data_IF_546521452371
#
_entry.id   IF_546521452371
#
_cell.length_a   1.000
_cell.length_b   1.000
_cell.length_c   1.000
_cell.angle_alpha   90.00
_cell.angle_beta   90.00
_cell.angle_gamma   90.00
#
_symmetry.space_group_name_H-M   'P 1'
#
loop_
_entity.id
_entity.type
_entity.pdbx_description
1 polymer ?
#
# COMPACT_ATOMS: atom_id res chain seq x y z
N UNK A 1 15.45 21.71 -0.55
CA UNK A 1 15.31 20.18 0.27
C UNK A 1 15.62 19.48 -1.34
N UNK A 2 16.62 19.65 -2.09
CA UNK A 2 16.55 19.49 -3.36
C UNK A 2 18.08 18.63 -4.08
N UNK A 3 18.39 17.65 -3.12
CA UNK A 3 19.65 17.23 -3.24
C UNK A 3 20.36 15.64 -3.16
N UNK A 4 19.20 15.05 -2.90
CA UNK A 4 19.31 13.50 -2.65
C UNK A 4 18.86 12.70 -4.29
N UNK A 5 17.66 13.46 -4.84
CA UNK A 5 17.40 12.65 -6.23
C UNK A 5 17.88 12.96 -7.10
N UNK A 6 18.79 13.78 -7.54
CA UNK A 6 19.88 14.25 -8.77
C UNK A 6 20.87 12.90 -9.10
N UNK A 7 21.35 12.23 -7.91
CA UNK A 7 22.01 10.97 -7.85
C UNK A 7 21.47 9.99 -8.74
N UNK A 8 20.14 10.04 -9.06
CA UNK A 8 19.70 8.95 -9.38
C UNK A 8 18.83 9.34 -11.11
N UNK A 9 18.67 7.91 -11.77
CA UNK A 9 17.59 8.51 -13.47
C UNK A 9 16.25 8.56 -12.62
N UNK A 10 15.67 9.72 -13.25
CA UNK A 10 14.19 9.89 -13.69
C UNK A 10 12.87 8.83 -12.90
N UNK A 11 12.87 7.56 -13.34
CA UNK A 11 12.90 6.90 -13.02
C UNK A 11 13.11 5.87 -11.33
N UNK A 12 14.32 5.96 -11.17
CA UNK A 12 14.75 5.54 -10.00
C UNK A 12 14.14 6.29 -8.89
N UNK A 13 14.07 8.09 -9.01
CA UNK A 13 14.22 8.69 -8.21
C UNK A 13 12.67 8.30 -7.64
N UNK A 14 11.91 8.63 -8.70
CA UNK A 14 10.14 8.50 -8.59
C UNK A 14 9.30 6.49 -7.44
N UNK A 15 10.80 6.09 -8.29
CA UNK A 15 10.32 4.62 -7.21
C UNK A 15 10.79 4.64 -6.01
N UNK A 16 12.22 5.26 -5.62
CA UNK A 16 12.51 5.35 -4.10
C UNK A 16 11.47 6.46 -3.49
N UNK A 17 11.00 7.45 -3.98
CA UNK A 17 10.01 7.99 -3.48
C UNK A 17 8.93 7.40 -3.06
N UNK A 18 7.85 6.39 -3.80
CA UNK A 18 7.16 6.13 -4.14
C UNK A 18 7.22 5.22 -2.49
N UNK A 19 8.56 3.92 -2.60
CA UNK A 19 8.23 3.26 -1.86
C UNK A 19 8.97 3.85 -0.29
N UNK A 20 9.08 4.94 -0.51
CA UNK A 20 9.78 5.83 0.82
C UNK A 20 8.66 6.47 2.22
N UNK A 21 7.57 6.85 1.30
CA UNK A 21 6.26 6.70 1.97
C UNK A 21 5.52 6.00 2.46
N UNK A 22 5.89 4.58 2.09
CA UNK A 22 5.44 3.51 2.15
C UNK A 22 6.44 2.23 2.79
N UNK A 23 7.46 2.78 3.77
CA UNK A 23 8.83 1.82 4.02
C UNK A 23 8.56 0.51 4.21
N UNK A 24 7.37 -0.08 4.94
CA UNK A 24 7.25 -0.75 5.33
C UNK A 24 6.54 -1.89 4.30
N UNK A 25 6.08 -1.78 3.20
CA UNK A 25 5.73 -1.78 2.38
C UNK A 25 6.19 -2.88 1.27
N UNK A 26 5.70 -4.25 0.88
CA UNK A 26 6.00 -5.34 -0.27
C UNK A 26 5.17 -4.63 -1.53
N UNK A 27 5.92 -4.22 -2.23
CA UNK A 27 5.11 -3.27 -3.80
C UNK A 27 5.17 -4.90 -4.68
N UNK A 28 4.34 -4.90 -5.45
CA UNK A 28 4.45 -5.70 -6.72
C UNK A 28 5.20 -4.77 -8.08
N UNK A 29 5.56 -5.47 -8.78
CA UNK A 29 6.06 -4.75 -10.04
C UNK A 29 4.66 -4.36 -10.56
N UNK A 30 3.60 -4.94 -10.63
CA UNK A 30 2.32 -4.24 -11.59
C UNK A 30 1.87 -3.09 -10.71
N UNK A 31 2.12 -3.22 -9.50
CA UNK A 31 1.95 -1.99 -8.45
C UNK A 31 3.04 -0.54 -8.25
N UNK A 32 3.99 -0.85 -8.68
CA UNK A 32 4.80 0.19 -9.32
C UNK A 32 4.39 0.54 -10.60
N UNK A 33 4.51 -0.18 -11.58
CA UNK A 33 4.16 -0.17 -12.73
C UNK A 33 3.06 0.73 -13.11
N UNK A 34 2.02 0.81 -12.64
CA UNK A 34 0.87 1.51 -12.44
C UNK A 34 0.98 3.04 -12.01
N UNK A 35 1.37 2.81 -10.23
CA UNK A 35 1.65 3.85 -9.55
C UNK A 35 2.49 4.87 -10.15
N UNK A 36 3.06 4.53 -10.98
CA UNK A 36 4.31 5.65 -11.40
C UNK A 36 3.84 6.00 -13.25
N UNK A 37 3.00 5.14 -13.44
CA UNK A 37 2.34 5.34 -14.90
C UNK A 37 3.82 4.56 -16.22
N UNK A 38 4.71 3.93 -15.64
CA UNK A 38 5.84 4.01 -16.58
C UNK A 38 5.91 2.60 -17.35
N UNK A 39 6.11 2.92 -18.58
CA UNK A 39 7.18 1.61 -19.50
C UNK A 39 7.63 0.63 -18.62
N UNK A 40 7.47 -0.44 -18.90
CA UNK A 40 7.40 -2.01 -18.12
C UNK A 40 8.89 -1.92 -18.35
N UNK A 41 9.29 -1.95 -19.49
CA UNK A 41 10.81 -2.26 -19.81
C UNK A 41 11.97 -0.94 -18.74
N UNK A 42 11.24 0.28 -19.15
CA UNK A 42 12.13 1.83 -18.46
C UNK A 42 12.22 1.18 -16.89
N UNK A 43 10.80 0.53 -16.21
CA UNK A 43 10.62 0.32 -14.96
C UNK A 43 11.40 -0.80 -14.40
N UNK A 44 11.59 -2.23 -15.25
CA UNK A 44 12.65 -3.59 -14.92
C UNK A 44 13.97 -2.80 -14.96
N UNK A 45 13.75 -2.29 -15.94
CA UNK A 45 15.95 -1.67 -15.77
C UNK A 45 16.32 -0.93 -14.58
N UNK A 46 15.26 0.20 -14.04
CA UNK A 46 15.27 1.10 -12.95
C UNK A 46 15.53 0.12 -11.45
N UNK A 47 13.91 -1.00 -11.48
CA UNK A 47 14.32 -1.78 -10.71
C UNK A 47 15.73 -2.59 -10.43
N UNK A 48 16.11 -3.05 -11.77
CA UNK A 48 17.41 -4.13 -11.63
C UNK A 48 18.75 -3.17 -11.03
N UNK A 49 18.49 -1.70 -11.60
CA UNK A 49 19.50 -1.12 -10.89
C UNK A 49 19.56 -0.20 -9.23
N UNK A 50 18.59 -0.57 -8.90
CA UNK A 50 17.92 -0.49 -7.84
C UNK A 50 18.48 -1.48 -6.80
N UNK A 51 17.83 -2.53 -7.33
CA UNK A 51 17.95 -3.82 -6.30
C UNK A 51 20.09 -4.41 -6.37
N UNK A 52 20.67 -3.99 -7.72
CA UNK A 52 22.14 -4.12 -7.67
C UNK A 52 22.70 -3.22 -7.06
N UNK A 53 22.39 -2.13 -6.45
CA UNK A 53 22.42 -0.86 -5.57
C UNK A 53 22.53 -0.98 -4.46
N UNK A 54 21.26 -2.10 -4.14
CA UNK A 54 20.83 -2.49 -2.77
C UNK A 54 20.16 -1.29 -2.26
N UNK A 55 19.76 -0.78 -2.95
CA UNK A 55 18.51 0.45 -2.18
C UNK A 55 17.21 -0.34 -2.03
N UNK A 56 16.62 -1.07 -2.86
CA UNK A 56 15.71 -1.89 -2.58
C UNK A 56 15.78 -3.41 -2.87
N UNK A 57 15.08 -4.27 -1.87
CA UNK A 57 15.52 -5.77 -1.58
C UNK A 57 13.69 -6.81 -2.90
N UNK A 58 14.24 -7.50 -3.49
CA UNK A 58 12.99 -8.00 -4.26
C UNK A 58 13.26 -9.37 -3.03
N UNK A 59 12.01 -9.91 -3.12
CA UNK A 59 11.50 -10.99 -2.12
C UNK A 59 10.49 -11.51 -3.18
N UNK A 60 9.87 -12.60 -2.70
CA UNK A 60 8.93 -13.91 -3.31
C UNK A 60 7.82 -12.84 -3.91
N UNK A 61 7.23 -11.66 -2.82
CA UNK A 61 6.20 -11.38 -2.64
C UNK A 61 6.35 -9.76 -3.62
N UNK A 62 7.49 -9.33 -4.05
CA UNK A 62 7.37 -8.16 -4.56
C UNK A 62 8.67 -7.47 -4.32
N UNK A 63 9.01 -6.03 -4.00
CA UNK A 63 9.80 -5.00 -4.03
C UNK A 63 9.60 -4.52 -2.66
N UNK A 64 10.90 -4.37 -2.03
CA UNK A 64 11.01 -3.85 -0.75
C UNK A 64 11.82 -2.30 -0.36
N UNK A 65 11.71 -1.38 0.00
CA UNK A 65 12.76 -0.53 -0.24
C UNK A 65 13.99 -0.62 1.46
N UNK A 66 15.03 -0.58 0.76
CA UNK A 66 15.85 -1.09 2.31
C UNK A 66 16.42 0.02 3.40
N UNK A 67 16.86 -0.16 4.79
CA UNK A 67 17.16 0.53 4.85
C UNK A 67 18.72 1.76 4.18
N UNK A 68 19.30 1.17 3.45
CA UNK A 68 20.15 2.23 2.78
C UNK A 68 19.25 3.13 1.39
N UNK A 69 18.18 2.59 1.17
CA UNK A 69 17.44 3.31 0.16
C UNK A 69 16.67 4.43 0.78
N UNK A 70 16.58 4.21 1.86
CA UNK A 70 15.55 5.66 3.04
C UNK A 70 16.61 6.69 3.00
N UNK A 71 17.84 6.03 3.12
CA UNK A 71 18.75 7.06 3.97
C UNK A 71 19.58 7.52 2.48
N UNK A 72 19.62 7.08 1.30
CA UNK A 72 19.85 7.81 0.08
C UNK A 72 19.08 8.50 -0.37
N UNK A 73 17.43 9.01 -0.07
CA UNK A 73 16.37 9.48 -0.30
C UNK A 73 16.37 10.99 0.50
N UNK A 74 16.98 10.90 2.02
CA UNK A 74 17.04 11.58 2.98
C UNK A 74 15.92 11.74 4.00
N UNK A 75 14.84 10.84 3.36
CA UNK A 75 13.40 11.00 4.01
C UNK A 75 13.20 10.11 5.41
N UNK A 76 12.90 10.67 6.36
CA UNK A 76 12.10 9.79 7.70
C UNK A 76 10.81 9.95 7.11
N UNK A 77 10.11 8.90 7.61
CA UNK A 77 8.54 8.56 7.62
C UNK A 77 7.33 9.71 8.32
N UNK A 78 6.61 9.53 8.00
CA UNK A 78 5.65 9.71 7.34
C UNK A 78 4.40 9.98 7.20
N UNK A 79 3.98 10.73 5.98
CA UNK A 79 2.63 11.80 5.74
C UNK A 79 1.51 11.18 6.72
N UNK A 80 1.09 12.21 7.45
CA UNK A 80 -0.22 12.42 8.36
C UNK A 80 -1.28 11.06 7.67
N UNK A 81 -1.18 10.08 8.51
CA UNK A 81 -2.09 9.05 8.12
C UNK A 81 -3.86 9.48 8.48
N UNK A 82 -4.66 9.45 7.63
CA UNK A 82 -6.18 10.38 7.67
C UNK A 82 -6.85 8.71 7.60
N UNK A 83 -7.30 8.64 9.17
CA UNK A 83 -8.66 7.54 9.33
C UNK A 83 -9.67 7.86 9.46
N UNK A 84 -9.98 7.01 8.04
CA UNK A 84 -11.38 7.28 7.54
C UNK A 84 -12.40 6.46 8.21
N UNK A 85 -12.01 5.16 8.99
CA UNK A 85 -13.00 4.15 9.88
C UNK A 85 -12.36 3.27 10.37
N UNK A 86 -12.83 3.12 11.68
CA UNK A 86 -12.41 1.94 12.78
C UNK A 86 -13.41 1.23 13.07
N UNK A 87 -12.96 -0.29 13.15
CA UNK A 87 -13.98 -1.06 13.45
C UNK A 87 -13.52 -2.30 14.48
N UNK A 88 -14.04 -2.84 14.99
CA UNK A 88 -13.94 -4.44 15.79
C UNK A 88 -14.29 -5.40 15.36
N UNK A 89 -13.63 -6.32 14.85
CA UNK A 89 -13.59 -7.80 14.70
C UNK A 89 -14.15 -8.63 15.14
N UNK A 90 -15.50 -9.28 15.01
CA UNK A 90 -16.39 -10.16 15.28
C UNK A 90 -15.25 -11.11 16.40
N UNK A 91 -15.39 -11.73 17.46
CA UNK A 91 -15.11 -12.26 18.69
C UNK A 91 -14.17 -13.86 18.10
N UNK A 92 -14.49 -14.50 16.99
CA UNK A 92 -14.19 -15.48 16.20
C UNK A 92 -13.48 -15.70 14.71
N UNK A 93 -13.13 -14.26 14.74
CA UNK A 93 -12.43 -13.58 13.35
C UNK A 93 -10.85 -14.21 13.70
N UNK A 94 -10.54 -14.37 13.26
CA UNK A 94 -8.69 -14.26 12.81
C UNK A 94 -8.51 -13.11 11.91
N UNK A 95 -7.99 -12.03 12.60
CA UNK A 95 -7.27 -10.80 11.10
C UNK A 95 -6.41 -11.37 9.91
N UNK A 96 -5.54 -12.39 10.29
CA UNK A 96 -4.69 -12.73 9.03
C UNK A 96 -5.74 -13.94 8.18
N UNK A 97 -6.72 -14.52 8.74
CA UNK A 97 -7.41 -15.37 7.78
C UNK A 97 -7.99 -13.84 7.12
N UNK A 98 -8.45 -12.77 7.21
CA UNK A 98 -9.64 -11.95 6.64
C UNK A 98 -8.30 -10.77 5.70
N UNK A 99 -7.16 -10.79 6.47
CA UNK A 99 -6.19 -9.94 5.42
C UNK A 99 -5.59 -11.05 4.67
N UNK A 100 -5.56 -12.36 4.33
CA UNK A 100 -5.26 -13.20 3.42
C UNK A 100 -6.35 -13.12 2.05
N UNK A 101 -7.54 -13.34 2.96
CA UNK A 101 -8.48 -13.32 2.08
C UNK A 101 -9.01 -12.14 0.94
N UNK A 102 -8.45 -10.68 1.44
CA UNK A 102 -8.40 -9.49 0.77
C UNK A 102 -6.68 -9.40 0.01
N UNK A 103 -6.03 -10.27 0.30
CA UNK A 103 -4.46 -10.27 -0.01
C UNK A 103 -4.81 -10.50 -1.88
N UNK A 104 -4.33 -9.52 -2.50
CA UNK A 104 -4.15 -10.03 -4.17
C UNK A 104 -5.87 -9.42 -5.05
N UNK A 105 -6.74 -8.80 -4.02
CA UNK A 105 -8.19 -8.50 -4.57
C UNK A 105 -7.86 -7.14 -4.98
N UNK A 106 -8.68 -6.61 -5.99
CA UNK A 106 -9.10 -5.50 -6.45
C UNK A 106 -10.49 -5.05 -6.45
N UNK A 107 -10.64 -4.11 -5.67
CA UNK A 107 -11.85 -3.81 -5.33
C UNK A 107 -12.42 -2.08 -5.73
N UNK A 108 -13.97 -2.04 -6.56
CA UNK A 108 -13.97 -0.26 -7.24
C UNK A 108 -13.57 0.37 -7.29
N UNK A 109 -12.79 0.01 -8.68
CA UNK A 109 -11.19 1.26 -9.18
C UNK A 109 -10.51 0.97 -8.37
N UNK A 110 -10.07 0.71 -7.41
CA UNK A 110 -8.66 0.25 -6.76
C UNK A 110 -8.60 -0.88 -6.80
N UNK A 111 -7.02 -1.04 -7.27
CA UNK A 111 -5.84 -2.35 -7.80
C UNK A 111 -4.44 -2.45 -6.22
N UNK A 112 -4.87 -4.11 -6.26
CA UNK A 112 -3.57 -4.11 -4.97
C UNK A 112 -2.06 -3.31 -5.40
N UNK A 113 -2.15 -2.70 -4.23
CA UNK A 113 -0.34 -2.42 -4.25
C UNK A 113 0.18 -3.24 -3.57
N UNK A 114 -0.13 -4.01 -2.59
CA UNK A 114 1.04 -4.62 -1.90
C UNK A 114 0.23 -4.66 -0.41
N UNK A 115 1.12 -5.50 0.74
CA UNK A 115 1.00 -5.24 1.87
C UNK A 115 2.39 -5.69 3.05
N UNK A 116 1.92 -5.35 4.25
CA UNK A 116 3.45 -5.61 4.77
C UNK A 116 2.37 -6.10 6.18
N UNK A 117 3.24 -7.21 6.82
CA UNK A 117 3.04 -7.86 7.56
C UNK A 117 4.31 -7.80 8.91
N UNK A 118 3.46 -7.77 10.22
CA UNK A 118 4.93 -7.18 12.09
C UNK A 118 4.15 -8.43 12.24
N UNK A 119 4.82 -8.11 14.01
CA UNK A 119 4.48 -8.77 14.87
C UNK A 119 3.05 -8.19 15.18
N UNK A 120 2.79 -7.37 15.02
CA UNK A 120 1.65 -6.57 15.45
C UNK A 120 0.13 -6.74 15.15
N UNK A 121 0.14 -6.83 13.69
CA UNK A 121 -0.67 -6.90 12.32
C UNK A 121 0.00 -7.02 11.45
N UNK A 122 -0.92 -7.04 10.29
CA UNK A 122 -1.03 -6.82 8.89
C UNK A 122 -1.72 -6.03 8.21
N UNK A 123 -1.27 -4.57 7.37
CA UNK A 123 -1.14 -3.70 6.60
C UNK A 123 -1.43 -4.25 5.13
N UNK A 124 -2.55 -4.09 5.06
CA UNK A 124 -2.87 -4.22 3.10
C UNK A 124 -3.16 -2.36 2.46
N UNK A 125 -2.72 -2.80 0.98
CA UNK A 125 -2.51 -0.89 0.61
C UNK A 125 -2.94 -1.87 -0.52
N UNK A 126 -3.96 -0.46 -1.26
CA UNK A 126 -4.80 -0.41 -2.62
C UNK A 126 -4.49 0.86 -3.10
N UNK A 127 -4.18 1.41 -4.22
CA UNK A 127 -4.19 2.13 -4.96
C UNK A 127 -5.34 2.66 -6.31
N UNK A 128 -6.21 3.66 -6.30
CA UNK A 128 -6.58 4.15 -7.20
C UNK A 128 -5.85 3.69 -8.73
N UNK A 129 -7.24 3.09 -9.95
CA UNK A 129 -6.61 3.17 -11.38
C UNK A 129 -5.92 3.83 -11.86
N UNK A 130 -6.07 5.04 -11.30
CA UNK A 130 -5.32 6.40 -11.53
C UNK A 130 -3.65 6.76 -11.53
N UNK A 131 -3.58 5.79 -10.22
CA UNK A 131 -2.39 5.62 -9.53
C UNK A 131 -2.44 6.87 -8.39
N UNK A 132 -3.17 7.77 -8.67
CA UNK A 132 -3.24 9.23 -7.66
C UNK A 132 -3.65 9.11 -5.62
N UNK A 133 -4.90 8.01 -5.88
CA UNK A 133 -5.16 7.64 -4.53
C UNK A 133 -4.53 6.52 -4.02
N UNK A 134 -4.17 6.35 -2.59
CA UNK A 134 -3.29 5.23 -1.82
C UNK A 134 -3.92 5.41 -0.68
N UNK A 135 -4.75 4.18 -0.66
CA UNK A 135 -5.75 3.86 0.78
C UNK A 135 -5.16 2.42 1.37
N UNK A 136 -4.84 2.64 3.14
CA UNK A 136 -4.28 1.04 3.68
C UNK A 136 -5.90 0.53 4.58
N UNK A 137 -5.38 -0.77 4.66
CA UNK A 137 -6.42 -1.49 5.81
C UNK A 137 -5.39 -2.08 6.66
N UNK A 138 -5.64 -1.43 8.08
CA UNK A 138 -4.41 -2.24 9.03
C UNK A 138 -4.95 -3.00 9.90
N UNK A 139 -4.72 -4.65 10.38
CA UNK A 139 -5.76 -5.54 11.00
C UNK A 139 -5.03 -5.36 12.19
N UNK A 140 -5.29 -5.27 13.45
CA UNK A 140 -4.24 -5.47 14.46
C UNK A 140 -5.28 -5.91 15.78
N UNK A 141 -4.75 -7.01 16.52
CA UNK A 141 -5.35 -7.46 17.23
C UNK A 141 -7.24 -7.74 17.27
N UNK A 142 -7.89 -7.37 17.94
CA UNK A 142 -8.97 -7.57 17.40
C UNK A 142 -10.01 -6.25 16.61
N UNK A 143 -9.41 -5.43 15.84
CA UNK A 143 -9.45 -4.16 15.39
C UNK A 143 -9.42 -4.19 13.45
N UNK A 144 -9.70 -3.43 12.87
CA UNK A 144 -9.24 -3.07 11.76
C UNK A 144 -9.56 -1.84 11.36
N UNK A 145 -8.48 -0.95 11.15
CA UNK A 145 -8.54 0.65 10.86
C UNK A 145 -8.79 0.46 8.37
N UNK A 146 -9.39 1.48 8.16
CA UNK A 146 -9.15 2.22 7.11
C UNK A 146 -8.44 3.33 7.07
N UNK A 147 -7.62 4.19 6.27
CA UNK A 147 -6.75 5.01 6.15
C UNK A 147 -6.19 5.65 4.69
N UNK A 148 -6.26 7.08 4.40
CA UNK A 148 -5.53 7.61 3.58
C UNK A 148 -4.11 7.53 3.62
N UNK A 149 -3.29 7.27 2.61
CA UNK A 149 -2.11 7.00 2.97
C UNK A 149 -1.67 8.32 1.69
N UNK A 150 -1.87 9.08 0.67
CA UNK A 150 -1.64 9.65 -0.17
C UNK A 150 -2.79 10.18 -0.99
N UNK A 151 -3.06 11.27 -1.59
CA UNK A 151 -4.00 11.80 -2.35
C UNK A 151 -3.42 12.80 -3.04
N UNK A 152 -4.19 13.46 -4.45
CA UNK A 152 -3.73 15.22 -5.13
C UNK A 152 -4.03 15.97 -4.03
N UNK A 153 -3.64 17.20 -3.85
CA UNK A 153 -4.25 18.54 -3.30
C UNK A 153 -5.48 18.47 -4.15
N UNK A 154 -6.23 18.52 -3.45
CA UNK A 154 -8.09 19.18 -3.53
C UNK A 154 -8.46 17.91 -3.89
N UNK A 155 -8.27 17.25 -3.70
CA UNK A 155 -8.82 15.44 -3.98
C UNK A 155 -9.40 14.71 -2.81
N UNK A 156 -9.24 15.29 -1.61
CA UNK A 156 -9.77 15.18 -0.46
C UNK A 156 -11.01 14.87 -0.08
N UNK A 157 -12.00 15.21 -0.74
CA UNK A 157 -13.19 14.16 -0.97
C UNK A 157 -13.39 13.50 -1.52
N UNK A 158 -12.71 13.19 -2.80
CA UNK A 158 -12.59 11.80 -3.77
C UNK A 158 -11.73 11.02 -2.60
N UNK A 159 -11.13 11.29 -2.06
CA UNK A 159 -10.37 10.34 -1.44
C UNK A 159 -10.54 9.68 -0.32
N UNK A 160 -11.63 11.06 0.70
CA UNK A 160 -12.31 10.08 1.26
C UNK A 160 -13.46 9.16 0.98
N UNK A 161 -14.31 9.17 0.02
CA UNK A 161 -15.21 8.63 -1.08
C UNK A 161 -14.25 7.03 -1.00
N UNK A 162 -13.38 7.15 -1.53
CA UNK A 162 -12.63 5.56 -1.92
C UNK A 162 -12.20 5.36 -0.79
N UNK A 163 -11.86 5.50 -0.12
CA UNK A 163 -11.47 4.62 1.60
C UNK A 163 -12.64 4.46 1.71
N UNK A 164 -13.87 4.99 1.90
CA UNK A 164 -15.31 4.95 2.55
C UNK A 164 -15.45 3.44 2.10
N UNK A 165 -15.70 3.43 1.11
CA UNK A 165 -15.90 2.49 0.43
C UNK A 165 -15.05 1.09 0.49
N UNK A 166 -13.79 1.39 0.37
CA UNK A 166 -12.76 0.00 1.08
C UNK A 166 -13.60 -0.36 2.43
N UNK A 167 -14.08 0.54 3.39
CA UNK A 167 -13.91 -0.01 4.22
C UNK A 167 -15.33 -0.46 4.72
N UNK A 168 -16.92 0.06 3.94
CA UNK A 168 -18.27 -1.12 3.49
C UNK A 168 -17.54 -2.02 3.45
N UNK A 169 -16.46 -2.17 2.37
CA UNK A 169 -16.44 -3.82 1.73
C UNK A 169 -16.28 -4.47 2.89
N UNK A 170 -15.07 -4.01 3.40
CA UNK A 170 -14.61 -4.36 4.81
C UNK A 170 -15.40 -5.15 5.38
N UNK A 171 -16.55 -4.52 5.98
CA UNK A 171 -17.45 -4.61 6.81
C UNK A 171 -18.14 -5.89 6.10
N UNK A 172 -18.78 -5.48 5.00
CA UNK A 172 -19.68 -6.47 4.34
C UNK A 172 -19.06 -7.69 4.10
N UNK A 173 -17.47 -8.25 3.72
CA UNK A 173 -16.77 -9.28 3.79
C UNK A 173 -16.98 -9.90 5.36
N UNK A 174 -16.59 -8.99 6.01
CA UNK A 174 -16.50 -9.79 7.06
C UNK A 174 -18.04 -10.03 8.49
N UNK A 175 -18.40 -9.66 7.97
CA UNK A 175 -19.83 -9.78 8.34
C UNK A 175 -20.84 -10.44 7.36
N UNK A 176 -20.81 -10.13 6.38
CA UNK A 176 -21.45 -10.70 5.42
C UNK A 176 -21.71 -12.66 5.15
N UNK A 177 -20.64 -12.97 5.72
CA UNK A 177 -20.40 -14.23 5.61
C UNK A 177 -20.85 -14.77 6.68
N UNK A 178 -21.39 -14.10 8.22
CA UNK A 178 -21.82 -14.58 9.12
C UNK A 178 -23.86 -14.80 8.73
N UNK A 179 -23.95 -14.11 7.46
CA UNK A 179 -25.71 -14.25 7.65
C UNK A 179 -26.23 -15.33 6.68
N UNK A 180 -24.67 -15.78 5.46
CA UNK A 180 -25.13 -16.89 5.35
C UNK A 180 -25.25 -18.44 6.01
N UNK A 181 -24.67 -18.17 6.86
CA UNK A 181 -24.97 -19.77 8.05
C UNK A 181 -25.63 -19.54 8.92
N UNK A 182 -26.76 -18.81 8.80
CA UNK A 182 -28.38 -18.52 9.76
C UNK A 182 -29.62 -19.24 8.72
N UNK A 183 -29.11 -19.85 7.36
CA UNK A 183 -30.30 -19.90 7.13
C UNK A 183 -30.26 -21.54 6.58
#
# INVERSE_FOLDING_TARGET
>A
MERALDKFGDVEGKVLQLMASNSDTSFSFQGIKRSLQLHQEKLSRGLSRLTALGLIGKREDGYLITKKGLRAIGQSCPTPVTVVGESYLPADSDPSVIANALKGRWFSGMRWLGFSSNRNGVDLKWVTDEGDIQVQASFSGSKFEVSLISFPPNEEGRAKEVASRLFVKIINTIYGRKTEAIN
#
